data_IF_323456894376
#
_entry.id   IF_323456894376
#
_cell.length_a   1.000
_cell.length_b   1.000
_cell.length_c   1.000
_cell.angle_alpha   90.00
_cell.angle_beta   90.00
_cell.angle_gamma   90.00
#
_symmetry.space_group_name_H-M   'P 1'
#
loop_
_entity.id
_entity.type
_entity.pdbx_description
1 polymer ?
#
# COMPACT_ATOMS: atom_id res chain seq x y z
N UNK A 1 -4.86 25.29 23.91
CA UNK A 1 -6.36 24.15 23.20
C UNK A 1 -6.21 23.03 22.80
N UNK A 2 -6.94 22.32 23.73
CA UNK A 2 -6.43 20.37 23.80
C UNK A 2 -6.76 19.87 22.72
N UNK A 3 -5.73 19.44 22.04
CA UNK A 3 -6.42 18.67 20.69
C UNK A 3 -7.46 17.33 21.53
N UNK A 4 -6.83 16.59 22.49
CA UNK A 4 -7.76 15.74 22.77
C UNK A 4 -9.48 15.66 23.05
N UNK A 5 -9.70 17.35 22.96
CA UNK A 5 -11.26 17.26 22.97
C UNK A 5 -11.59 16.88 21.66
N UNK A 6 -11.06 17.85 20.41
CA UNK A 6 -11.41 16.88 19.22
C UNK A 6 -11.37 15.66 18.60
N UNK A 7 -10.03 15.09 19.22
CA UNK A 7 -10.04 13.37 19.20
C UNK A 7 -11.57 13.11 19.82
N UNK A 8 -11.61 13.44 20.94
CA UNK A 8 -13.04 12.98 21.54
C UNK A 8 -14.39 12.67 21.05
N UNK A 9 -14.29 14.20 20.35
CA UNK A 9 -15.66 14.31 19.81
C UNK A 9 -15.38 13.76 18.44
N UNK A 10 -14.54 13.35 17.69
CA UNK A 10 -14.25 12.42 15.95
C UNK A 10 -15.00 10.99 16.99
N UNK A 11 -14.64 10.51 18.06
CA UNK A 11 -15.04 9.28 18.58
C UNK A 11 -16.05 9.02 19.16
N UNK A 12 -16.63 10.33 19.35
CA UNK A 12 -18.17 10.51 19.60
C UNK A 12 -19.03 10.36 18.45
N UNK A 13 -18.68 10.79 17.34
CA UNK A 13 -19.11 10.80 16.08
C UNK A 13 -19.10 9.92 15.63
N UNK A 14 -18.37 8.63 15.72
CA UNK A 14 -17.87 7.54 15.16
C UNK A 14 -18.98 6.83 15.87
N UNK A 15 -18.98 7.00 16.96
CA UNK A 15 -20.10 6.15 18.05
C UNK A 15 -21.67 6.22 17.44
N UNK A 16 -22.00 7.32 17.24
CA UNK A 16 -23.09 8.20 16.49
C UNK A 16 -23.20 6.75 14.88
N UNK A 17 -22.40 7.55 14.48
CA UNK A 17 -22.75 6.73 13.26
C UNK A 17 -22.82 5.40 13.22
N UNK A 18 -21.99 4.84 14.22
CA UNK A 18 -22.59 3.03 13.95
C UNK A 18 -23.56 3.01 14.38
N UNK A 19 -23.81 3.43 16.11
CA UNK A 19 -25.37 3.50 16.30
C UNK A 19 -26.52 3.48 15.32
N UNK A 20 -26.47 4.40 13.99
CA UNK A 20 -27.59 4.63 13.54
C UNK A 20 -27.74 6.11 13.51
N UNK A 21 -27.66 6.89 14.82
CA UNK A 21 -27.93 8.09 15.04
C UNK A 21 -27.54 9.13 14.28
N UNK A 22 -27.82 9.49 13.05
CA UNK A 22 -27.06 9.93 11.76
C UNK A 22 -27.08 11.87 12.56
N UNK A 23 -28.62 12.08 12.44
CA UNK A 23 -28.89 13.57 13.09
C UNK A 23 -28.00 14.25 14.43
N UNK A 24 -27.43 12.97 15.15
CA UNK A 24 -26.49 13.41 16.41
C UNK A 24 -25.04 12.87 15.89
N UNK A 25 -24.78 12.51 14.56
CA UNK A 25 -23.55 12.53 14.02
C UNK A 25 -23.26 13.47 13.23
N UNK A 26 -24.20 14.04 12.72
CA UNK A 26 -24.24 15.55 12.06
C UNK A 26 -24.06 16.74 12.36
N UNK A 27 -24.87 16.99 13.91
CA UNK A 27 -24.51 18.24 14.92
C UNK A 27 -23.14 17.87 15.21
N UNK A 28 -22.73 16.56 15.66
CA UNK A 28 -21.19 16.46 16.32
C UNK A 28 -19.82 17.09 15.23
N UNK A 29 -20.44 16.89 13.96
CA UNK A 29 -19.68 16.79 12.54
C UNK A 29 -19.43 18.30 12.61
N UNK A 30 -20.34 19.05 12.69
CA UNK A 30 -20.67 20.23 12.63
C UNK A 30 -20.09 21.32 13.89
N UNK A 31 -20.09 21.00 14.92
CA UNK A 31 -18.75 21.10 16.60
C UNK A 31 -17.57 20.76 16.03
N UNK A 32 -17.28 19.97 15.61
CA UNK A 32 -16.06 19.40 15.15
C UNK A 32 -15.16 20.55 14.23
N UNK A 33 -16.18 20.72 12.79
CA UNK A 33 -15.36 21.73 11.78
C UNK A 33 -15.01 22.95 12.43
N UNK A 34 -16.08 23.85 13.41
CA UNK A 34 -16.32 24.75 13.86
C UNK A 34 -15.36 25.48 14.94
N UNK A 35 -15.04 24.26 15.83
CA UNK A 35 -14.11 23.98 16.70
C UNK A 35 -12.63 24.19 16.44
N UNK A 36 -12.53 23.25 14.66
CA UNK A 36 -11.35 23.18 14.41
C UNK A 36 -10.72 24.18 13.96
N UNK A 37 -11.36 25.31 13.36
CA UNK A 37 -10.84 26.31 12.97
C UNK A 37 -9.61 27.41 13.70
N UNK A 38 -9.78 27.18 15.16
CA UNK A 38 -8.70 27.71 16.05
C UNK A 38 -7.69 26.83 16.05
N UNK A 39 -7.20 25.49 15.78
CA UNK A 39 -6.17 24.88 16.01
C UNK A 39 -5.24 24.92 14.77
N UNK A 40 -3.75 25.10 15.32
CA UNK A 40 -2.61 24.38 14.35
C UNK A 40 -2.96 23.79 12.50
N UNK A 41 -2.50 23.94 12.47
CA UNK A 41 -2.35 23.62 10.62
C UNK A 41 -2.45 21.65 10.57
N UNK A 42 -1.41 21.47 11.47
CA UNK A 42 -1.69 19.82 11.24
C UNK A 42 -2.60 19.43 12.22
N UNK A 43 -3.07 20.30 13.25
CA UNK A 43 -4.57 19.37 13.87
C UNK A 43 -5.77 19.71 12.89
N UNK A 44 -5.46 20.69 11.90
CA UNK A 44 -6.64 21.00 10.96
C UNK A 44 -6.50 20.36 10.11
N UNK A 45 -5.92 19.67 9.36
CA UNK A 45 -5.49 18.78 8.59
C UNK A 45 -5.83 17.32 9.03
N UNK A 46 -5.59 16.82 10.18
CA UNK A 46 -5.79 15.48 10.73
C UNK A 46 -7.61 15.59 10.94
N UNK A 47 -8.27 16.69 11.65
CA UNK A 47 -9.64 16.47 11.88
C UNK A 47 -10.34 16.25 10.31
N UNK A 48 -9.74 17.38 9.53
CA UNK A 48 -10.56 17.51 8.74
C UNK A 48 -10.48 15.97 7.95
N UNK A 49 -9.54 15.07 7.81
CA UNK A 49 -9.26 13.76 6.88
C UNK A 49 -10.10 12.81 7.76
N UNK A 50 -10.23 12.65 9.11
CA UNK A 50 -11.05 12.25 9.98
C UNK A 50 -11.87 12.24 9.89
N UNK A 51 -12.95 13.40 9.91
CA UNK A 51 -14.20 13.47 9.53
C UNK A 51 -14.88 13.66 7.94
N UNK A 52 -13.61 13.94 6.93
CA UNK A 52 -14.28 13.45 6.07
C UNK A 52 -14.17 11.77 5.54
N UNK A 53 -13.65 11.06 6.36
CA UNK A 53 -13.83 9.50 6.60
C UNK A 53 -15.33 9.26 7.32
N UNK A 54 -15.39 9.89 7.93
CA UNK A 54 -16.60 9.68 8.63
C UNK A 54 -17.93 10.36 7.90
N UNK A 55 -17.88 10.85 7.16
CA UNK A 55 -18.83 11.20 5.99
C UNK A 55 -18.99 10.71 5.27
N UNK A 56 -18.06 9.55 4.36
CA UNK A 56 -17.71 8.90 3.40
C UNK A 56 -18.38 7.63 3.89
N UNK A 57 -18.24 7.09 5.40
CA UNK A 57 -18.17 6.03 6.09
C UNK A 57 -20.11 5.82 5.76
N UNK A 58 -20.38 7.15 6.42
CA UNK A 58 -22.30 7.62 6.67
C UNK A 58 -22.59 6.88 5.16
N UNK A 59 -22.17 8.05 4.01
CA UNK A 59 -22.50 7.48 2.86
C UNK A 59 -22.40 6.49 1.72
N UNK A 60 -21.62 5.46 2.66
CA UNK A 60 -20.65 4.11 2.23
C UNK A 60 -20.11 4.42 0.88
N UNK A 61 -19.60 5.80 0.83
CA UNK A 61 -18.51 6.15 -0.51
C UNK A 61 -17.17 5.55 0.06
N UNK A 62 -16.72 4.20 -0.55
CA UNK A 62 -15.50 3.39 -0.23
C UNK A 62 -14.45 3.89 -1.62
N UNK A 63 -13.65 4.96 -1.66
CA UNK A 63 -12.65 5.11 -2.51
C UNK A 63 -12.11 3.99 -3.29
N UNK A 64 -12.02 4.18 -4.32
CA UNK A 64 -11.06 2.15 -5.07
C UNK A 64 -9.80 1.75 -4.39
N UNK A 65 -8.96 3.14 -4.32
CA UNK A 65 -7.62 3.08 -3.78
C UNK A 65 -7.85 4.27 -2.46
N UNK A 66 -7.49 2.81 -1.16
CA UNK A 66 -7.15 3.99 0.06
C UNK A 66 -5.81 4.81 0.14
N UNK A 67 -5.32 5.20 -1.21
CA UNK A 67 -3.90 5.47 -1.26
C UNK A 67 -4.92 7.10 -1.85
N UNK A 68 -4.78 7.89 -1.46
CA UNK A 68 -4.74 9.28 -1.66
C UNK A 68 -3.71 9.96 -2.25
N UNK A 69 -3.08 10.81 -2.72
CA UNK A 69 -1.89 11.40 -2.91
C UNK A 69 -1.08 10.85 -3.76
N UNK A 70 -0.62 10.13 -3.96
CA UNK A 70 0.08 10.65 -5.80
C UNK A 70 -0.91 11.28 -6.35
N UNK A 71 -0.26 12.78 -6.58
CA UNK A 71 -1.51 13.60 -7.50
C UNK A 71 -1.47 13.38 -8.72
N UNK A 72 -2.69 12.84 -9.01
CA UNK A 72 -3.29 12.72 -10.39
C UNK A 72 -3.36 13.87 -11.19
N UNK A 73 -2.54 14.27 -11.23
CA UNK A 73 -2.30 15.66 -12.47
C UNK A 73 -0.78 16.13 -13.11
N UNK A 74 -0.25 15.62 -13.03
CA UNK A 74 1.08 16.27 -13.31
C UNK A 74 2.21 15.29 -14.19
N UNK A 75 2.34 15.66 -15.37
CA UNK A 75 3.72 14.57 -16.14
C UNK A 75 4.94 15.02 -15.71
N UNK A 76 4.99 16.01 -14.37
CA UNK A 76 5.79 16.63 -13.98
C UNK A 76 5.90 16.63 -12.46
N UNK A 77 5.90 15.87 -11.50
CA UNK A 77 6.21 15.99 -10.10
C UNK A 77 7.64 15.24 -10.48
N UNK A 78 9.03 15.40 -9.99
CA UNK A 78 9.65 14.43 -9.87
C UNK A 78 9.27 13.92 -8.60
N UNK A 79 9.86 12.11 -8.74
CA UNK A 79 9.32 11.30 -7.24
C UNK A 79 9.77 11.92 -6.13
N UNK A 80 10.39 12.99 -6.05
CA UNK A 80 10.96 13.71 -5.29
C UNK A 80 10.41 14.43 -4.29
N UNK A 81 9.31 15.19 -4.88
CA UNK A 81 8.46 16.40 -4.41
C UNK A 81 7.24 15.98 -3.60
N UNK A 82 7.37 14.86 -4.01
CA UNK A 82 6.21 13.53 -3.34
C UNK A 82 6.25 13.93 -1.63
N UNK A 83 5.60 14.32 -0.87
CA UNK A 83 5.86 14.13 0.77
C UNK A 83 5.71 12.87 1.56
N UNK A 84 5.39 11.67 0.47
CA UNK A 84 5.68 10.46 1.00
C UNK A 84 7.07 9.62 -0.45
N UNK A 85 7.48 10.33 -0.58
CA UNK A 85 8.43 9.93 -1.49
C UNK A 85 9.60 9.15 -0.66
N UNK A 86 10.06 9.88 0.55
CA UNK A 86 11.02 9.02 1.26
C UNK A 86 10.81 7.44 1.78
N UNK A 87 9.43 7.29 1.95
CA UNK A 87 8.57 6.05 2.01
C UNK A 87 8.79 5.02 1.22
N UNK A 88 8.83 5.87 -0.22
CA UNK A 88 8.53 4.54 -1.44
C UNK A 88 10.66 4.68 -1.30
N UNK A 89 11.45 5.38 -1.80
CA UNK A 89 12.98 5.13 -1.46
C UNK A 89 12.96 4.41 -0.27
N UNK A 90 12.51 4.54 0.55
CA UNK A 90 13.01 3.65 1.77
C UNK A 90 12.58 2.12 1.48
N UNK A 91 11.14 1.77 0.88
CA UNK A 91 10.47 0.62 0.36
C UNK A 91 12.10 -0.20 -0.95
N UNK A 92 12.33 0.75 -1.55
CA UNK A 92 13.07 0.44 -2.58
C UNK A 92 14.60 0.44 -2.32
N UNK A 93 15.54 0.51 -1.36
CA UNK A 93 16.05 0.58 -0.60
C UNK A 93 16.63 -1.07 0.01
N UNK A 94 15.50 -1.05 0.68
CA UNK A 94 15.26 -2.52 1.79
C UNK A 94 15.23 -3.31 0.32
N UNK A 95 14.39 -2.99 -0.75
CA UNK A 95 13.87 -4.18 -1.71
C UNK A 95 14.86 -4.79 -2.55
N UNK A 96 15.60 -3.66 -2.89
CA UNK A 96 16.46 -4.11 -3.98
C UNK A 96 17.80 -4.56 -3.81
N UNK A 97 18.31 -4.51 -2.80
CA UNK A 97 19.63 -5.41 -2.86
C UNK A 97 19.41 -6.36 -2.35
N UNK A 98 18.63 -7.30 -1.80
CA UNK A 98 18.30 -8.63 -1.74
C UNK A 98 17.94 -8.81 -2.84
N UNK A 99 17.12 -8.09 -4.00
CA UNK A 99 17.14 -8.68 -5.50
C UNK A 99 18.40 -8.37 -6.00
N UNK A 100 19.16 -7.58 -6.09
CA UNK A 100 20.59 -7.57 -6.50
C UNK A 100 21.14 -8.99 -6.52
N UNK A 101 21.02 -9.15 -5.01
CA UNK A 101 22.08 -10.30 -4.71
C UNK A 101 21.15 -11.79 -5.33
N UNK A 102 19.85 -11.58 -5.30
CA UNK A 102 18.62 -13.22 -5.52
C UNK A 102 19.38 -13.00 -7.26
N UNK A 103 19.42 -11.91 -8.28
CA UNK A 103 19.61 -11.68 -9.34
C UNK A 103 21.46 -11.86 -10.06
N UNK A 104 22.51 -12.02 -9.08
CA UNK A 104 23.70 -12.16 -9.27
C UNK A 104 24.02 -13.12 -10.05
N UNK A 105 24.74 -13.38 -11.51
CA UNK A 105 24.60 -13.88 -12.28
C UNK A 105 23.81 -14.74 -12.84
N UNK A 106 22.64 -14.41 -12.70
CA UNK A 106 21.44 -15.15 -13.87
C UNK A 106 21.39 -13.91 -14.87
N UNK A 107 20.74 -15.15 -15.96
CA UNK A 107 20.81 -14.71 -17.43
C UNK A 107 19.07 -14.57 -17.68
N UNK A 108 18.17 -15.48 -16.96
CA UNK A 108 16.95 -15.08 -16.98
C UNK A 108 16.19 -14.45 -15.53
N UNK A 109 15.70 -13.81 -15.83
CA UNK A 109 15.28 -12.53 -14.89
C UNK A 109 14.35 -12.50 -14.98
N UNK A 110 13.15 -12.53 -13.69
CA UNK A 110 11.87 -12.33 -14.15
C UNK A 110 10.95 -11.62 -12.45
N UNK A 111 10.98 -9.69 -13.02
CA UNK A 111 10.24 -9.33 -11.44
C UNK A 111 9.09 -9.28 -11.33
N UNK A 112 8.45 -9.24 -10.18
CA UNK A 112 6.87 -9.55 -10.40
C UNK A 112 6.93 -8.31 -9.24
N UNK A 113 6.40 -7.43 -9.70
CA UNK A 113 6.24 -6.01 -8.78
C UNK A 113 5.28 -6.04 -8.50
N UNK A 114 4.48 -6.39 -6.88
CA UNK A 114 2.83 -6.04 -6.75
C UNK A 114 3.33 -4.63 -5.99
N UNK A 115 2.63 -3.16 -6.44
CA UNK A 115 2.91 -2.34 -5.95
C UNK A 115 2.19 -0.95 -6.21
N UNK A 116 2.37 0.28 -6.01
CA UNK A 116 1.51 1.37 -6.25
C UNK A 116 2.13 2.33 -7.52
N UNK A 117 3.89 1.86 -7.43
CA UNK A 117 4.31 3.13 -8.43
C UNK A 117 5.63 2.19 -8.91
N UNK A 118 6.14 2.45 -9.74
CA UNK A 118 7.73 1.63 -10.28
C UNK A 118 8.60 2.65 -10.55
N UNK A 119 9.19 2.40 -9.75
CA UNK A 119 10.68 3.58 -9.90
C UNK A 119 11.70 3.37 -10.71
N UNK A 120 11.15 4.22 -11.54
CA UNK A 120 12.07 3.95 -12.49
C UNK A 120 13.86 4.15 -12.80
N UNK A 121 14.11 4.72 -12.02
CA UNK A 121 15.73 4.84 -11.52
C UNK A 121 16.54 4.02 -10.96
N UNK A 122 15.56 3.37 -9.81
CA UNK A 122 15.96 2.19 -9.00
C UNK A 122 15.85 0.91 -10.37
N UNK A 123 15.66 0.10 -11.07
CA UNK A 123 15.96 -0.63 -12.16
C UNK A 123 16.86 0.11 -13.07
N UNK A 124 16.97 1.23 -13.35
CA UNK A 124 18.25 1.48 -13.92
C UNK A 124 20.07 1.16 -13.61
N UNK A 125 19.73 1.16 -12.16
CA UNK A 125 20.82 0.98 -11.29
C UNK A 125 20.71 -0.54 -11.39
N UNK A 126 19.93 -1.61 -11.29
CA UNK A 126 19.52 -2.83 -11.14
C UNK A 126 20.27 -3.46 -12.45
N UNK A 127 19.62 -2.76 -13.53
CA UNK A 127 20.28 -3.21 -15.18
C UNK A 127 21.44 -3.05 -15.18
N UNK A 128 22.04 -1.93 -14.58
CA UNK A 128 23.86 -1.92 -14.48
C UNK A 128 24.53 -2.81 -13.33
N UNK A 129 24.02 -3.52 -12.22
CA UNK A 129 24.18 -3.70 -11.82
C UNK A 129 24.22 -5.45 -12.04
N UNK A 130 23.19 -6.07 -12.73
CA UNK A 130 22.68 -7.66 -13.26
C UNK A 130 23.66 -7.86 -14.21
N UNK A 131 24.35 -6.70 -15.34
CA UNK A 131 24.51 -6.71 -16.67
C UNK A 131 26.38 -6.59 -16.39
N UNK A 132 26.68 -6.05 -15.09
CA UNK A 132 27.79 -5.93 -15.03
C UNK A 132 28.68 -7.24 -14.60
N UNK A 133 27.56 -8.04 -13.69
CA UNK A 133 27.86 -9.41 -12.74
C UNK A 133 27.64 -10.84 -13.62
N UNK A 134 27.09 -10.44 -15.29
CA UNK A 134 26.53 -11.33 -16.04
C UNK A 134 27.91 -11.24 -17.26
N UNK A 135 28.32 -13.36 -16.85
CA UNK A 135 29.47 -13.17 -18.17
C UNK A 135 28.59 -13.16 -19.94
N UNK A 136 27.09 -13.22 -19.72
CA UNK A 136 26.62 -13.37 -21.09
C UNK A 136 25.40 -12.59 -21.49
N UNK A 137 24.23 -12.49 -22.20
CA UNK A 137 23.56 -11.79 -22.60
C UNK A 137 22.01 -12.48 -21.35
N UNK A 138 21.33 -11.13 -20.91
CA UNK A 138 20.39 -11.39 -19.72
C UNK A 138 19.09 -11.25 -20.74
N UNK A 139 18.04 -12.29 -20.34
CA UNK A 139 16.80 -12.03 -20.80
C UNK A 139 16.20 -11.78 -19.75
N UNK A 140 15.29 -10.86 -19.42
CA UNK A 140 14.67 -10.03 -18.54
C UNK A 140 13.06 -9.52 -18.64
N UNK A 141 12.43 -10.57 -17.73
CA UNK A 141 10.98 -9.98 -17.72
C UNK A 141 10.40 -8.84 -16.65
N UNK A 142 9.51 -7.87 -16.80
CA UNK A 142 8.82 -7.36 -15.65
C UNK A 142 7.37 -7.57 -15.72
N UNK A 143 6.91 -8.02 -14.05
CA UNK A 143 5.22 -7.73 -14.50
C UNK A 143 4.82 -6.83 -13.46
N UNK A 144 4.02 -5.64 -13.37
CA UNK A 144 3.55 -5.10 -12.71
C UNK A 144 2.15 -5.37 -12.32
N UNK A 145 2.21 -5.33 -10.54
CA UNK A 145 0.56 -5.82 -10.13
C UNK A 145 0.26 -4.66 -9.33
N UNK A 146 -0.79 -3.88 -9.75
CA UNK A 146 -1.07 -2.53 -8.66
C UNK A 146 -2.11 -1.66 -9.56
N UNK A 147 -3.00 -0.99 -8.64
CA UNK A 147 -4.40 0.15 -9.06
C UNK A 147 -3.99 0.97 -10.48
N UNK A 148 -4.88 1.36 -11.08
CA UNK A 148 -4.90 2.24 -12.05
C UNK A 148 -4.89 3.71 -11.21
N UNK A 149 -3.73 4.99 -11.08
CA UNK A 149 -3.68 5.61 -10.14
C UNK A 149 -4.31 7.13 -10.64
N UNK A 150 -4.39 6.99 -12.22
CA UNK A 150 -5.31 8.25 -12.92
C UNK A 150 -5.48 7.49 -13.60
N UNK A 151 -6.69 8.27 -14.84
CA UNK A 151 -6.94 7.57 -16.21
C UNK A 151 -6.61 8.92 -16.75
N UNK A 152 -6.20 10.25 -16.92
CA UNK A 152 -5.40 11.24 -17.42
C UNK A 152 -4.24 10.88 -18.19
N UNK A 153 -3.62 10.14 -17.07
CA UNK A 153 -2.29 9.59 -17.78
C UNK A 153 -1.86 8.49 -17.37
N UNK A 154 -1.69 7.17 -17.90
CA UNK A 154 -1.39 6.10 -17.84
C UNK A 154 0.39 5.94 -16.90
N UNK A 155 0.77 6.94 -16.40
CA UNK A 155 1.89 6.71 -15.38
C UNK A 155 2.99 5.33 -15.24
N UNK A 156 2.04 4.17 -14.48
CA UNK A 156 2.69 3.32 -14.81
C UNK A 156 3.10 2.77 -15.80
N UNK A 157 2.12 2.63 -16.99
CA UNK A 157 2.28 2.69 -18.22
C UNK A 157 3.36 3.22 -18.98
N UNK A 158 4.12 4.42 -18.79
CA UNK A 158 4.50 5.04 -19.55
C UNK A 158 6.05 4.84 -19.05
N UNK A 159 5.94 4.69 -18.07
CA UNK A 159 7.22 4.33 -16.94
C UNK A 159 8.16 2.74 -17.38
N UNK A 160 6.99 2.10 -17.19
CA UNK A 160 6.82 0.87 -18.28
C UNK A 160 7.80 0.34 -19.15
N UNK A 161 7.25 1.13 -20.19
CA UNK A 161 8.00 1.14 -21.69
C UNK A 161 9.35 2.31 -21.73
N UNK A 162 9.38 3.13 -20.80
CA UNK A 162 10.57 3.92 -20.78
C UNK A 162 11.47 2.96 -19.84
N UNK A 163 11.36 2.05 -19.45
CA UNK A 163 12.30 0.57 -18.89
C UNK A 163 12.14 -0.18 -19.43
N UNK A 164 11.61 -0.52 -20.35
CA UNK A 164 11.79 -1.25 -21.79
C UNK A 164 12.93 -0.79 -22.76
N UNK A 165 12.80 0.38 -23.15
CA UNK A 165 14.12 0.99 -23.68
C UNK A 165 15.39 1.32 -22.93
N UNK A 166 15.39 1.49 -21.83
CA UNK A 166 16.58 1.85 -21.69
C UNK A 166 16.88 0.28 -20.36
N UNK A 167 16.50 -1.06 -20.97
CA UNK A 167 17.15 -2.12 -20.82
C UNK A 167 17.87 -2.57 -22.09
N UNK A 168 17.42 -2.10 -23.08
CA UNK A 168 17.87 -2.24 -24.61
C UNK A 168 19.13 -1.69 -24.61
N UNK A 169 19.31 -0.22 -23.93
CA UNK A 169 20.68 0.19 -23.48
C UNK A 169 21.70 -0.80 -23.14
N UNK A 170 21.38 -1.47 -21.96
CA UNK A 170 22.12 -2.02 -20.72
C UNK A 170 22.21 -3.69 -21.91
N UNK A 171 22.16 -3.59 -22.90
CA UNK A 171 21.95 -5.02 -23.88
C UNK A 171 21.21 -6.00 -23.16
N UNK A 172 20.59 -5.83 -22.20
CA UNK A 172 19.13 -6.48 -21.92
C UNK A 172 18.29 -6.94 -22.79
N UNK A 173 18.14 -8.20 -23.08
CA UNK A 173 17.12 -8.60 -24.21
C UNK A 173 15.68 -8.59 -23.28
N UNK A 174 14.40 -7.82 -23.19
CA UNK A 174 13.25 -7.55 -22.56
C UNK A 174 11.98 -8.59 -23.24
N UNK A 175 12.18 -9.60 -22.72
CA UNK A 175 11.43 -10.60 -23.24
C UNK A 175 9.68 -9.98 -23.06
N UNK A 176 9.50 -9.34 -22.56
CA UNK A 176 7.92 -9.24 -21.70
C UNK A 176 7.82 -8.39 -20.50
N UNK A 177 7.11 -7.40 -20.78
CA UNK A 177 6.57 -6.57 -19.83
C UNK A 177 4.85 -6.91 -19.77
N UNK A 178 5.01 -7.19 -18.63
CA UNK A 178 3.30 -7.13 -18.47
C UNK A 178 2.72 -6.62 -17.18
N UNK A 179 1.64 -5.15 -17.05
CA UNK A 179 0.85 -4.89 -16.20
C UNK A 179 -0.88 -5.81 -15.74
N UNK A 180 -0.93 -5.85 -14.88
CA UNK A 180 -2.05 -6.48 -14.54
C UNK A 180 -2.93 -5.49 -13.25
N UNK A 181 -4.07 -5.03 -13.46
CA UNK A 181 -4.42 -4.36 -13.15
C UNK A 181 -4.82 -4.73 -11.51
N UNK A 182 -4.75 -4.54 -10.23
CA UNK A 182 -5.58 -4.83 -9.41
C UNK A 182 -5.56 -3.58 -8.27
N UNK A 183 -7.00 -3.26 -8.05
CA UNK A 183 -7.38 -2.44 -7.19
C UNK A 183 -7.76 -3.10 -5.72
N UNK A 184 -8.35 -4.49 -5.52
CA UNK A 184 -8.62 -4.82 -4.65
C UNK A 184 -8.16 -6.31 -3.70
N UNK A 185 -8.03 -6.86 -2.98
CA UNK A 185 -7.54 -7.90 -2.51
C UNK A 185 -7.65 -9.04 -3.55
N UNK A 186 -9.12 -9.41 -3.71
CA UNK A 186 -9.20 -10.13 -4.72
C UNK A 186 -8.82 -10.42 -6.24
N UNK A 187 -8.64 -8.76 -6.81
CA UNK A 187 -8.06 -8.72 -8.16
C UNK A 187 -6.36 -9.12 -7.80
N UNK A 188 -5.81 -8.95 -6.78
CA UNK A 188 -4.25 -9.44 -6.29
C UNK A 188 -4.37 -10.93 -6.23
N UNK A 189 -5.19 -11.58 -5.80
CA UNK A 189 -5.48 -12.79 -5.54
C UNK A 189 -5.01 -13.38 -7.58
N UNK A 190 -6.43 -13.40 -8.03
CA UNK A 190 -6.55 -13.26 -9.65
C UNK A 190 -5.07 -12.92 -10.18
N UNK A 191 -4.30 -11.99 -9.53
CA UNK A 191 -2.98 -11.46 -10.60
C UNK A 191 -2.36 -12.33 -10.80
N UNK A 192 -2.04 -12.97 -9.12
CA UNK A 192 -1.37 -13.72 -8.78
C UNK A 192 -1.52 -15.12 -9.30
N UNK A 193 -2.98 -16.06 -9.27
CA UNK A 193 -3.22 -16.67 -9.96
C UNK A 193 -2.38 -17.01 -11.75
N UNK A 194 -3.05 -15.55 -12.25
CA UNK A 194 -2.39 -15.32 -13.37
C UNK A 194 -0.97 -15.22 -14.25
N UNK A 195 0.00 -15.18 -13.35
CA UNK A 195 1.60 -15.10 -13.38
C UNK A 195 2.22 -16.88 -13.71
N UNK A 196 3.03 -16.53 -14.36
CA UNK A 196 3.91 -17.65 -15.09
C UNK A 196 5.08 -17.81 -15.44
N UNK A 197 5.77 -18.40 -14.80
CA UNK A 197 7.25 -19.04 -15.53
C UNK A 197 7.27 -19.04 -16.88
N UNK A 198 8.67 -18.44 -17.41
CA UNK A 198 9.11 -19.02 -18.52
C UNK A 198 9.63 -20.22 -18.64
N UNK A 199 10.63 -20.44 -17.96
CA UNK A 199 11.47 -21.41 -18.17
C UNK A 199 11.94 -22.14 -16.40
N UNK A 200 12.09 -23.18 -16.90
CA UNK A 200 12.82 -23.68 -15.41
C UNK A 200 14.04 -22.70 -14.49
N UNK A 201 14.85 -22.04 -15.33
CA UNK A 201 16.30 -21.75 -14.89
C UNK A 201 15.40 -20.18 -14.53
N UNK A 202 14.61 -19.82 -14.94
CA UNK A 202 13.87 -18.30 -14.81
C UNK A 202 14.33 -17.83 -13.20
N UNK A 203 15.07 -17.10 -12.87
CA UNK A 203 15.33 -16.82 -11.28
C UNK A 203 14.00 -15.48 -11.55
N UNK A 204 12.98 -15.72 -10.17
CA UNK A 204 11.92 -14.97 -10.51
C UNK A 204 12.33 -14.16 -8.42
N UNK A 205 11.97 -12.79 -8.96
CA UNK A 205 11.88 -12.31 -7.70
C UNK A 205 10.45 -11.46 -7.58
N UNK A 206 9.98 -11.75 -6.87
CA UNK A 206 8.72 -10.91 -6.51
C UNK A 206 8.99 -10.09 -5.28
N UNK A 207 8.61 -8.89 -5.69
CA UNK A 207 8.09 -7.34 -4.42
C UNK A 207 6.94 -6.84 -4.49
N UNK A 208 6.99 -6.70 -2.79
CA UNK A 208 6.02 -6.02 -2.55
C UNK A 208 5.82 -4.73 -1.67
N UNK A 209 5.30 -3.99 -2.42
CA UNK A 209 5.53 -1.99 -2.07
C UNK A 209 4.08 -1.99 -1.55
N UNK A 210 3.77 -1.71 -0.32
CA UNK A 210 2.54 -0.90 0.23
C UNK A 210 1.04 -2.09 -0.22
N UNK A 211 1.22 -2.94 -0.62
CA UNK A 211 0.09 -3.40 -1.43
C UNK A 211 -0.28 -4.80 -0.64
N UNK A 212 0.72 -5.60 0.05
CA UNK A 212 0.71 -6.42 0.80
C UNK A 212 -0.47 -6.66 1.76
N UNK A 213 -1.23 -5.71 2.60
CA UNK A 213 -1.38 -5.63 3.52
C UNK A 213 -3.28 -5.75 3.17
N UNK A 214 -3.39 -5.05 1.87
CA UNK A 214 -5.02 -5.12 1.37
C UNK A 214 -5.26 -7.08 1.53
N UNK A 215 -4.32 -8.31 1.41
CA UNK A 215 -4.81 -9.56 1.26
C UNK A 215 -5.17 -9.38 2.93
N UNK A 216 -4.95 -9.13 3.90
CA UNK A 216 -5.87 -9.18 5.50
C UNK A 216 -6.97 -8.72 5.12
N UNK A 217 -7.80 -8.09 4.33
CA UNK A 217 -9.26 -7.70 4.14
C UNK A 217 -9.62 -8.93 3.94
N UNK A 218 -9.36 -10.12 3.15
CA UNK A 218 -9.75 -11.58 1.96
C UNK A 218 -9.26 -12.14 3.25
N UNK A 219 -10.36 -12.89 3.93
CA UNK A 219 -10.13 -14.46 4.61
C UNK A 219 -9.65 -15.24 3.60
N UNK A 220 -8.31 -16.34 4.49
CA UNK A 220 -7.67 -17.28 2.95
C UNK A 220 -6.78 -16.50 2.03
N UNK A 221 -6.59 -15.21 1.71
CA UNK A 221 -5.63 -14.82 0.76
C UNK A 221 -4.64 -15.11 0.78
N UNK A 222 -3.79 -14.82 1.76
CA UNK A 222 -2.62 -14.61 1.93
C UNK A 222 -2.27 -16.46 2.04
N UNK A 223 -2.99 -17.50 2.66
CA UNK A 223 -2.64 -18.65 1.84
C UNK A 223 -2.70 -19.07 0.50
N UNK A 224 -3.90 -18.35 0.10
CA UNK A 224 -3.88 -19.02 -1.67
C UNK A 224 -2.52 -18.15 -2.10
N UNK A 225 -2.19 -16.92 -1.99
CA UNK A 225 -0.70 -16.51 -2.77
C UNK A 225 -0.09 -17.03 -1.94
N UNK A 226 0.47 -17.57 -0.92
CA UNK A 226 1.35 -18.50 -0.81
C UNK A 226 1.45 -19.95 -0.95
N UNK A 227 0.86 -20.39 -0.79
CA UNK A 227 0.32 -22.06 -0.71
C UNK A 227 0.08 -22.67 -2.09
N UNK A 228 -0.58 -21.61 -3.08
CA UNK A 228 -0.54 -22.24 -4.32
C UNK A 228 0.64 -21.89 -5.26
N UNK A 229 1.42 -21.63 -4.63
CA UNK A 229 2.88 -21.54 -5.23
C UNK A 229 4.08 -21.99 -4.48
N UNK A 230 3.55 -23.02 -3.43
CA UNK A 230 4.79 -23.49 -2.56
C UNK A 230 5.06 -25.20 -3.31
N UNK A 231 4.15 -25.61 -4.52
CA UNK A 231 4.50 -26.60 -4.98
C UNK A 231 5.02 -26.25 -6.16
N UNK A 232 5.63 -24.80 -6.96
CA UNK A 232 6.43 -24.65 -7.90
C UNK A 232 7.55 -24.03 -7.00
N UNK A 233 8.63 -25.01 -7.13
CA UNK A 233 9.58 -25.31 -6.69
C UNK A 233 11.11 -23.97 -6.36
N UNK A 234 11.16 -22.88 -6.81
CA UNK A 234 11.59 -21.80 -7.56
C UNK A 234 10.95 -20.44 -7.49
N UNK A 235 10.53 -19.87 -6.51
CA UNK A 235 10.39 -18.64 -6.22
C UNK A 235 11.53 -18.69 -4.83
N UNK A 236 12.69 -18.00 -5.49
CA UNK A 236 13.78 -17.61 -4.46
C UNK A 236 12.53 -16.16 -3.91
N UNK A 237 11.68 -16.41 -2.99
CA UNK A 237 10.68 -15.19 -2.41
C UNK A 237 11.61 -14.39 -1.44
N UNK A 238 12.71 -13.30 -1.93
CA UNK A 238 13.14 -12.15 -1.85
C UNK A 238 12.12 -11.66 -1.04
N UNK A 239 11.56 -12.18 0.13
CA UNK A 239 10.54 -11.27 1.07
C UNK A 239 10.88 -10.30 1.24
N UNK A 240 10.86 -9.03 0.24
CA UNK A 240 11.53 -8.21 0.46
C UNK A 240 10.29 -6.96 1.25
N UNK A 241 10.26 -7.07 2.18
CA UNK A 241 9.55 -5.69 3.41
C UNK A 241 8.35 -5.52 2.78
N UNK A 242 7.45 -6.06 3.83
CA UNK A 242 6.17 -5.24 4.12
C UNK A 242 6.69 -3.70 4.92
N UNK A 243 6.93 -3.12 4.73
CA UNK A 243 7.46 -1.82 5.23
C UNK A 243 6.28 -0.70 5.48
N UNK A 244 5.63 -0.31 7.12
CA UNK A 244 4.94 0.10 7.25
C UNK A 244 3.34 0.17 7.07
N UNK A 245 2.71 -1.15 7.04
CA UNK A 245 1.43 -1.74 7.51
C UNK A 245 1.61 -1.95 9.03
N UNK A 246 2.23 -3.00 9.11
CA UNK A 246 2.69 -3.53 10.65
C UNK A 246 2.39 -2.60 11.90
N UNK A 247 3.32 -1.42 11.72
CA UNK A 247 3.18 -0.58 12.47
C UNK A 247 2.15 0.22 12.45
N UNK A 248 1.53 0.72 11.39
CA UNK A 248 0.39 1.55 11.91
C UNK A 248 -1.28 0.56 12.24
N UNK A 249 -1.00 -0.64 11.51
CA UNK A 249 -2.02 -1.52 11.84
C UNK A 249 -1.62 -2.25 13.43
N UNK A 250 -0.92 -2.42 13.67
CA UNK A 250 -0.99 -2.72 15.26
C UNK A 250 -1.17 -1.32 16.00
N UNK A 251 -0.84 0.10 15.97
CA UNK A 251 -1.15 1.13 16.35
C UNK A 251 -2.88 0.96 16.64
N UNK A 252 -3.30 0.61 15.48
CA UNK A 252 -4.77 1.08 14.92
C UNK A 252 -5.42 -0.03 16.06
N UNK A 253 -4.82 -1.47 15.81
CA UNK A 253 -5.47 -2.43 16.78
C UNK A 253 -5.24 -2.41 18.11
N UNK A 254 -4.12 -1.65 18.45
CA UNK A 254 -4.10 -1.63 20.24
C UNK A 254 -4.78 -0.97 20.55
N UNK A 255 -5.16 0.35 19.27
CA UNK A 255 -6.21 1.09 20.40
C UNK A 255 -7.57 0.91 20.41
N UNK A 256 -7.65 0.31 18.98
CA UNK A 256 -9.54 -0.90 18.75
C UNK A 256 -9.22 -1.72 20.60
N UNK A 257 -7.99 -2.31 21.03
CA UNK A 257 -8.24 -3.36 22.13
C UNK A 257 -8.39 -2.29 23.12
N UNK A 258 -7.13 -0.98 23.46
CA UNK A 258 -7.76 -0.54 24.86
C UNK A 258 -8.86 0.23 24.77
N UNK A 259 -9.80 0.07 23.58
CA UNK A 259 -11.32 0.99 23.97
C UNK A 259 -12.09 -0.01 24.25
N UNK A 260 -12.44 -1.19 23.84
CA UNK A 260 -13.05 -2.19 24.37
C UNK A 260 -13.05 -3.41 25.50
N UNK A 261 -11.54 -3.15 26.46
CA UNK A 261 -11.40 -3.64 27.60
C UNK A 261 -11.57 -2.82 28.71
N UNK A 262 -12.34 -1.83 28.42
CA UNK A 262 -12.99 -1.06 30.03
C UNK A 262 -14.38 -1.79 30.69
N UNK A 263 -14.04 -2.34 31.62
CA UNK A 263 -14.92 -3.23 32.38
C UNK A 263 -16.41 -1.90 32.40
N UNK A 264 -17.45 -2.31 32.10
CA UNK A 264 -18.31 -1.65 32.42
C UNK A 264 -18.71 -1.19 34.18
N UNK A 265 -19.54 -0.23 34.31
CA UNK A 265 -19.39 0.05 36.16
C UNK A 265 -20.30 -0.84 36.44
N UNK A 266 -19.63 -1.44 38.08
CA UNK A 266 -20.28 -2.12 38.48
C UNK A 266 -21.59 -1.08 39.30
N UNK A 267 -22.74 -2.51 39.13
CA UNK A 267 -23.71 -2.02 39.50
C UNK A 267 -23.91 -1.82 40.80
N UNK A 268 -24.36 -1.18 42.24
CA UNK A 268 -25.22 -1.38 43.16
C UNK A 268 -24.71 -1.44 44.55
N UNK A 269 -24.55 -0.46 45.52
CA UNK A 269 -24.95 -0.32 46.75
C UNK A 269 -26.15 0.40 46.69
N UNK A 270 -27.39 0.46 47.29
CA UNK A 270 -28.50 0.96 47.60
C UNK A 270 -28.12 1.71 49.40
N UNK A 271 -28.01 3.34 49.27
CA UNK A 271 -28.28 3.51 50.33
C UNK A 271 -29.74 3.84 50.84
N UNK A 272 -30.23 2.83 51.60
CA UNK A 272 -31.75 3.67 52.56
C UNK A 272 -31.12 4.86 53.41
N UNK A 273 -32.32 5.67 53.70
CA UNK A 273 -32.38 7.14 54.58
C UNK A 273 -32.88 6.70 55.94
N UNK A 274 -31.99 6.84 56.44
CA UNK A 274 -32.68 7.08 58.27
C UNK A 274 -32.80 8.46 58.38
#
# INVERSE_FOLDING_TARGET
MDTSLLINKLVECAKEIEGGHLDDADLLLEEIIAANESFSKPTKSLVKYYAEALVRRLYRLYPRNLTPLIPSGTDRFPETDYPFAPFYCFGDFTTLDPARDALKGKRRVHIIEFGIVVSFWRYCDLFRDITTQSTGPISFRLTFVGPILSTVADHTQNTLERLHGEAERFAIYFDQVRRLVANSAADIVDSVLKLTRASEDETIVVKWRFQFHKLLTLTGAIEKVFWERADQACYSVALVTAVAAVAAAQAAAEVVRLTCDRPGPTKGEEEHPG
#
